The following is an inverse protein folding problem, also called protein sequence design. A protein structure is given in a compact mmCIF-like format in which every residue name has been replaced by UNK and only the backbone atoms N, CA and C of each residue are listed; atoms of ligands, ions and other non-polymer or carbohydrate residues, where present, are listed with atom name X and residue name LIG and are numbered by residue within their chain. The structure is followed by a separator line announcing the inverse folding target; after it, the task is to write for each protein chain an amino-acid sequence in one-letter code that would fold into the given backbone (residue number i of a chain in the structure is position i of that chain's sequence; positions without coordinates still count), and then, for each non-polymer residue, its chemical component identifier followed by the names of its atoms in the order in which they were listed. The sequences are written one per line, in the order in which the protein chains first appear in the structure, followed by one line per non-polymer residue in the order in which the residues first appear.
data_IF_179474915231
#
_entry.id   IF_179474915231
#
_cell.length_a   1.000
_cell.length_b   1.000
_cell.length_c   1.000
_cell.angle_alpha   90.00
_cell.angle_beta   90.00
_cell.angle_gamma   90.00
#
_symmetry.space_group_name_H-M   'P 1'
#
loop_
_entity.id
_entity.type
_entity.pdbx_description
1 polymer ?
#
# COMPACT_ATOMS: atom_id res chain seq x y z
N UNK A 1 14.31 -15.33 -34.01
CA UNK A 1 13.75 -13.86 -34.03
C UNK A 1 12.41 -14.04 -33.02
N UNK A 2 12.35 -13.42 -31.62
CA UNK A 2 11.34 -13.13 -30.88
C UNK A 2 11.26 -11.50 -31.41
N UNK A 3 10.04 -11.22 -31.78
CA UNK A 3 9.61 -10.03 -32.20
C UNK A 3 8.98 -9.60 -30.44
N UNK A 4 9.78 -8.58 -29.70
CA UNK A 4 9.17 -7.50 -29.13
C UNK A 4 7.71 -7.69 -28.65
N UNK A 5 7.41 -8.01 -27.13
CA UNK A 5 7.02 -8.09 -26.38
C UNK A 5 7.15 -6.70 -25.56
N UNK A 6 8.19 -5.70 -25.50
CA UNK A 6 8.98 -4.90 -25.24
C UNK A 6 8.32 -3.77 -24.31
N UNK A 7 6.73 -3.65 -24.49
CA UNK A 7 6.08 -2.67 -23.94
C UNK A 7 5.16 -3.01 -22.96
N UNK A 8 6.05 -3.35 -21.74
CA UNK A 8 5.02 -3.48 -20.14
C UNK A 8 5.08 -2.76 -18.67
N UNK A 9 4.25 -3.10 -18.22
CA UNK A 9 4.58 -2.13 -17.24
C UNK A 9 4.33 -3.04 -15.75
N UNK A 10 5.60 -3.26 -14.60
CA UNK A 10 5.79 -3.95 -13.45
C UNK A 10 4.87 -3.08 -12.39
N UNK A 11 4.34 -3.39 -11.55
CA UNK A 11 4.10 -3.22 -10.29
C UNK A 11 4.20 -3.94 -9.15
N UNK A 12 5.88 -3.58 -8.45
CA UNK A 12 6.51 -4.67 -7.77
C UNK A 12 5.85 -4.33 -5.95
N UNK A 13 6.30 -5.45 -4.92
CA UNK A 13 6.13 -4.69 -3.27
C UNK A 13 6.88 -3.37 -3.30
N UNK A 14 6.48 -2.19 -2.75
CA UNK A 14 6.89 -1.45 -2.38
C UNK A 14 8.25 -0.95 -1.62
N UNK A 15 9.06 -0.28 -1.50
CA UNK A 15 10.32 -0.14 -0.93
C UNK A 15 9.84 0.05 0.55
N UNK A 16 8.74 0.77 1.27
CA UNK A 16 7.82 0.53 2.24
C UNK A 16 7.55 -0.92 2.90
N UNK A 17 7.17 -1.60 1.88
CA UNK A 17 7.04 -3.28 3.10
C UNK A 17 8.14 -3.81 2.66
N UNK A 18 9.21 -3.46 2.14
CA UNK A 18 10.01 -3.99 2.38
C UNK A 18 11.11 -3.67 3.36
N UNK A 19 11.01 -2.59 3.48
CA UNK A 19 11.60 -1.71 4.83
C UNK A 19 10.88 -2.42 6.25
N UNK A 20 9.31 -2.74 6.06
CA UNK A 20 9.04 -2.77 7.67
C UNK A 20 9.07 -4.19 7.71
N UNK A 21 9.36 -5.07 6.56
CA UNK A 21 9.70 -6.63 6.81
C UNK A 21 10.72 -6.40 7.55
N UNK A 22 12.35 -6.04 6.98
CA UNK A 22 13.55 -5.94 7.75
C UNK A 22 13.22 -4.94 9.39
N UNK A 23 12.72 -4.37 9.11
CA UNK A 23 12.41 -3.66 10.79
C UNK A 23 11.72 -4.60 11.49
N UNK A 24 10.49 -5.39 11.36
CA UNK A 24 9.78 -6.55 11.88
C UNK A 24 10.53 -7.32 12.41
N UNK A 25 11.17 -8.08 11.36
CA UNK A 25 12.16 -9.09 11.66
C UNK A 25 13.34 -8.98 12.50
N UNK A 26 14.06 -7.75 12.48
CA UNK A 26 15.05 -7.56 13.39
C UNK A 26 14.63 -7.12 14.88
N UNK A 27 13.12 -6.94 15.24
CA UNK A 27 12.66 -6.70 15.82
C UNK A 27 11.85 -7.45 17.61
N UNK A 28 11.53 -8.71 16.41
CA UNK A 28 11.60 -10.07 16.83
C UNK A 28 12.56 -10.60 16.97
N UNK A 29 13.51 -11.08 16.31
CA UNK A 29 15.05 -11.07 16.60
C UNK A 29 15.34 -10.94 17.65
N UNK A 30 15.99 -9.54 18.17
CA UNK A 30 15.98 -8.78 19.32
C UNK A 30 15.02 -9.32 20.46
N UNK A 31 13.83 -9.05 20.44
CA UNK A 31 12.88 -9.33 21.80
C UNK A 31 13.13 -10.98 21.84
N UNK A 32 12.87 -12.22 21.09
CA UNK A 32 13.54 -13.15 21.08
C UNK A 32 14.60 -13.51 21.50
N UNK A 33 15.82 -12.88 21.06
CA UNK A 33 17.58 -13.49 22.09
C UNK A 33 17.18 -12.41 23.62
N UNK A 34 16.78 -11.37 23.72
CA UNK A 34 16.17 -11.15 24.99
C UNK A 34 15.61 -11.75 25.94
N UNK A 35 14.47 -12.16 25.31
CA UNK A 35 13.90 -12.97 26.27
C UNK A 35 14.72 -14.02 26.76
N UNK A 36 15.16 -14.60 25.21
CA UNK A 36 15.86 -16.03 25.92
C UNK A 36 16.69 -16.43 27.11
N UNK A 37 17.36 -14.76 27.19
CA UNK A 37 18.39 -14.50 27.73
C UNK A 37 18.39 -14.20 29.26
N UNK A 38 17.02 -13.39 29.55
CA UNK A 38 16.06 -13.06 30.93
C UNK A 38 15.64 -14.18 31.44
N UNK A 39 14.62 -15.38 30.08
CA UNK A 39 14.04 -16.35 30.82
C UNK A 39 13.86 -17.27 30.51
N UNK A 40 15.24 -17.62 29.76
CA UNK A 40 15.50 -18.68 29.02
C UNK A 40 14.87 -19.15 27.75
N UNK A 41 15.10 -20.62 27.49
CA UNK A 41 15.18 -20.95 25.73
C UNK A 41 13.47 -21.04 25.27
N UNK A 42 12.17 -20.99 26.48
CA UNK A 42 11.34 -21.57 25.80
C UNK A 42 10.21 -20.16 25.58
N UNK A 43 10.95 -18.87 26.63
CA UNK A 43 10.68 -17.87 26.52
C UNK A 43 10.54 -16.99 25.14
N UNK A 44 11.91 -17.26 24.41
CA UNK A 44 12.16 -16.59 22.97
C UNK A 44 11.75 -17.41 21.94
N UNK A 45 11.32 -18.66 22.39
CA UNK A 45 10.78 -19.54 21.24
C UNK A 45 9.57 -18.98 20.48
N UNK A 46 8.72 -18.49 21.05
CA UNK A 46 7.50 -17.48 20.62
C UNK A 46 8.11 -16.54 19.52
N UNK A 47 9.31 -15.50 19.87
CA UNK A 47 9.52 -14.74 19.00
C UNK A 47 10.16 -14.88 17.55
N UNK A 48 11.22 -16.24 17.69
CA UNK A 48 11.57 -16.50 16.31
C UNK A 48 10.50 -17.50 15.51
N UNK A 49 9.79 -18.10 16.55
CA UNK A 49 8.53 -18.66 15.57
C UNK A 49 7.53 -17.63 14.77
N UNK A 50 7.76 -16.68 15.12
CA UNK A 50 7.05 -15.21 14.91
C UNK A 50 7.77 -14.51 14.07
N UNK A 51 9.32 -14.43 13.93
CA UNK A 51 10.51 -14.27 13.23
C UNK A 51 10.60 -15.30 11.83
N UNK A 52 10.43 -16.46 11.97
CA UNK A 52 10.12 -17.34 10.65
C UNK A 52 9.07 -16.82 9.97
N UNK A 53 8.19 -16.86 10.58
CA UNK A 53 6.22 -16.42 10.19
C UNK A 53 6.41 -15.63 9.35
N UNK A 54 6.68 -14.45 9.95
CA UNK A 54 7.16 -12.63 9.12
C UNK A 54 7.93 -12.94 7.97
N UNK A 55 9.13 -13.51 8.04
CA UNK A 55 10.20 -13.58 6.88
C UNK A 55 9.32 -14.05 5.84
N UNK A 56 9.16 -15.44 5.97
CA UNK A 56 8.40 -16.54 4.73
C UNK A 56 7.53 -15.78 4.34
N UNK A 57 6.32 -15.04 4.99
CA UNK A 57 5.12 -14.24 4.79
C UNK A 57 5.58 -13.09 3.76
N UNK A 58 6.30 -12.55 4.51
CA UNK A 58 6.66 -11.43 3.78
C UNK A 58 7.96 -11.52 2.60
N UNK A 59 8.43 -12.27 2.47
CA UNK A 59 9.19 -12.96 1.64
C UNK A 59 8.46 -13.41 -0.03
N UNK A 60 7.02 -14.09 0.33
CA UNK A 60 6.31 -14.47 -0.56
C UNK A 60 5.56 -12.64 -1.19
N UNK A 61 5.43 -12.35 0.04
CA UNK A 61 4.82 -10.76 -0.75
C UNK A 61 5.48 -9.82 -1.91
N UNK A 62 6.89 -10.12 -1.11
CA UNK A 62 8.19 -9.41 -1.74
C UNK A 62 8.30 -10.23 -2.92
N UNK A 63 8.68 -11.49 -3.76
CA UNK A 63 8.23 -12.07 -4.42
C UNK A 63 7.87 -11.73 -5.87
N UNK A 64 9.09 -12.04 -7.00
CA UNK A 64 8.58 -11.32 -8.28
C UNK A 64 7.36 -12.25 -8.67
N UNK A 65 6.70 -13.42 -8.30
CA UNK A 65 5.55 -13.74 -8.84
C UNK A 65 4.61 -13.38 -8.38
N UNK A 66 4.36 -12.54 -7.41
CA UNK A 66 3.63 -11.67 -7.05
C UNK A 66 3.14 -10.24 -7.73
N UNK A 67 4.35 -9.45 -8.84
CA UNK A 67 4.20 -8.34 -9.41
C UNK A 67 2.93 -8.55 -10.28
N UNK A 68 2.27 -7.76 -10.12
CA UNK A 68 0.83 -7.20 -11.18
C UNK A 68 1.66 -6.75 -12.43
N UNK A 69 1.65 -7.18 -14.10
CA UNK A 69 2.38 -7.20 -14.82
C UNK A 69 1.30 -6.98 -16.00
N UNK A 70 1.53 -5.33 -16.37
CA UNK A 70 0.29 -5.25 -17.58
C UNK A 70 1.33 -5.09 -18.79
N UNK A 71 0.85 -5.56 -19.60
CA UNK A 71 1.16 -6.13 -21.21
C UNK A 71 0.21 -5.16 -22.11
N UNK A 72 0.51 -5.27 -23.21
CA UNK A 72 -0.32 -4.85 -24.26
C UNK A 72 -1.55 -5.88 -24.45
N UNK A 73 -1.15 -7.36 -24.26
CA UNK A 73 -2.06 -8.61 -24.22
C UNK A 73 -2.54 -8.76 -23.30
N UNK A 74 -2.05 -9.08 -22.72
CA UNK A 74 -2.32 -9.45 -20.74
C UNK A 74 -2.23 -8.63 -19.94
N UNK A 75 -2.93 -8.86 -19.21
CA UNK A 75 -2.70 -8.36 -17.43
C UNK A 75 -1.91 -10.05 -16.95
N UNK A 76 -0.83 -10.11 -16.09
CA UNK A 76 -0.48 -11.08 -15.17
C UNK A 76 -0.39 -10.48 -13.96
N UNK A 77 -1.06 -11.75 -12.97
CA UNK A 77 -0.86 -11.07 -11.29
C UNK A 77 -1.54 -12.65 -10.86
N UNK A 78 -0.80 -13.15 -9.80
CA UNK A 78 -1.50 -13.84 -8.46
C UNK A 78 -0.68 -13.61 -7.25
N UNK A 79 -1.05 -14.44 -6.13
CA UNK A 79 -0.27 -14.25 -4.80
C UNK A 79 0.47 -15.07 -5.04
N UNK A 80 0.35 -16.94 -4.81
CA UNK A 80 1.44 -18.06 -5.32
C UNK A 80 1.41 -18.51 -6.65
N UNK A 81 0.75 -18.04 -7.29
CA UNK A 81 0.97 -18.73 -9.16
C UNK A 81 0.44 -17.66 -10.13
N UNK A 82 1.39 -16.84 -10.72
CA UNK A 82 0.99 -16.76 -12.01
C UNK A 82 0.09 -16.70 -12.52
N UNK A 83 -1.53 -15.85 -12.99
CA UNK A 83 -2.43 -16.35 -13.98
C UNK A 83 -2.06 -14.70 -15.29
N UNK A 84 -2.67 -15.46 -16.07
CA UNK A 84 -2.48 -14.24 -17.29
C UNK A 84 -3.92 -14.38 -17.70
N UNK A 85 -4.22 -13.22 -18.43
CA UNK A 85 -5.73 -12.73 -18.62
C UNK A 85 -5.66 -12.18 -19.67
N UNK A 86 -6.42 -12.08 -21.02
CA UNK A 86 -5.96 -11.28 -21.80
C UNK A 86 -7.09 -10.23 -21.48
N UNK A 87 -7.00 -9.15 -22.36
CA UNK A 87 -7.98 -7.49 -21.86
C UNK A 87 -9.51 -8.33 -22.24
N UNK A 88 -9.37 -8.54 -23.41
CA UNK A 88 -10.69 -8.84 -24.05
C UNK A 88 -11.67 -9.95 -23.02
N UNK A 89 -10.85 -10.87 -21.89
CA UNK A 89 -11.33 -11.62 -21.38
C UNK A 89 -11.65 -11.43 -19.99
N UNK A 90 -10.94 -10.09 -19.75
CA UNK A 90 -11.22 -9.38 -18.28
C UNK A 90 -12.70 -8.66 -17.94
N UNK A 91 -13.23 -9.36 -16.98
CA UNK A 91 -14.25 -8.60 -16.79
C UNK A 91 -14.70 -7.54 -15.86
N UNK A 92 -15.04 -7.43 -14.30
CA UNK A 92 -14.95 -6.36 -13.20
C UNK A 92 -13.34 -6.88 -12.67
N UNK A 93 -13.11 -5.61 -12.70
CA UNK A 93 -12.15 -5.32 -11.74
C UNK A 93 -12.14 -4.67 -9.91
N UNK A 94 -11.87 -5.08 -9.13
CA UNK A 94 -12.43 -4.32 -7.55
C UNK A 94 -11.21 -4.61 -6.93
N UNK A 95 -11.26 -3.68 -5.76
CA UNK A 95 -10.12 -3.32 -4.41
C UNK A 95 -11.41 -4.38 -4.03
N UNK A 96 -9.93 -5.87 -2.73
CA UNK A 96 -10.37 -6.11 -1.96
C UNK A 96 -9.70 -5.58 -0.67
N UNK A 97 -9.70 -6.28 0.33
CA UNK A 97 -8.96 -5.38 1.59
C UNK A 97 -7.31 -4.99 1.33
N UNK A 98 -6.76 -6.14 0.84
CA UNK A 98 -4.86 -5.59 0.70
C UNK A 98 -5.02 -6.42 -1.07
N UNK A 99 -6.08 -6.51 -1.65
CA UNK A 99 -5.59 -7.31 -2.89
C UNK A 99 -7.07 -6.72 -3.95
N UNK A 100 -6.03 -6.61 -5.26
CA UNK A 100 -6.72 -6.48 -6.81
C UNK A 100 -7.58 -7.46 -6.93
N UNK A 101 -8.56 -7.97 -7.11
CA UNK A 101 -10.04 -8.78 -7.88
C UNK A 101 -9.76 -8.98 -9.17
N UNK A 102 -9.83 -9.60 -9.93
CA UNK A 102 -10.29 -9.69 -11.02
C UNK A 102 -11.08 -10.81 -11.89
N UNK A 103 -12.48 -10.67 -12.69
CA UNK A 103 -12.57 -12.07 -13.18
C UNK A 103 -12.17 -12.02 -14.51
N UNK A 104 -12.59 -13.33 -14.59
CA UNK A 104 -12.27 -13.64 -15.69
C UNK A 104 -13.32 -14.91 -16.50
N UNK A 105 -13.78 -13.54 -17.81
CA UNK A 105 -14.72 -13.92 -18.29
C UNK A 105 -14.33 -15.45 -19.11
N UNK A 106 -15.03 -16.86 -19.25
CA UNK A 106 -14.89 -17.81 -19.65
C UNK A 106 -15.51 -17.87 -21.48
N UNK A 107 -15.26 -18.29 -22.24
CA UNK A 107 -15.82 -18.59 -23.90
C UNK A 107 -17.44 -19.48 -23.34
N UNK A 108 -18.34 -19.35 -23.82
CA UNK A 108 -19.66 -20.07 -23.50
C UNK A 108 -19.96 -21.24 -22.16
N UNK A 109 -20.14 -21.07 -21.41
CA UNK A 109 -21.07 -22.36 -20.64
C UNK A 109 -19.77 -22.22 -19.19
N UNK A 110 -18.88 -21.99 -19.44
CA UNK A 110 -18.15 -22.35 -18.50
C UNK A 110 -17.75 -20.84 -16.89
N UNK A 111 -17.77 -21.61 -15.86
CA UNK A 111 -17.99 -20.55 -14.42
C UNK A 111 -16.94 -19.80 -14.50
N UNK A 112 -17.06 -18.42 -14.21
CA UNK A 112 -16.06 -17.43 -14.21
C UNK A 112 -15.10 -17.80 -12.78
N UNK A 113 -13.82 -16.93 -13.43
CA UNK A 113 -12.75 -17.35 -12.19
C UNK A 113 -12.34 -15.93 -11.80
N UNK A 114 -12.32 -15.79 -10.24
CA UNK A 114 -11.81 -15.13 -9.76
C UNK A 114 -9.95 -15.07 -9.88
N UNK A 115 -9.61 -14.39 -10.13
CA UNK A 115 -8.57 -13.95 -9.24
C UNK A 115 -8.25 -12.55 -8.20
N UNK A 116 -7.68 -13.13 -7.58
CA UNK A 116 -6.90 -12.72 -6.79
C UNK A 116 -5.58 -12.16 -6.48
N UNK A 117 -4.62 -10.96 -6.53
CA UNK A 117 -3.27 -10.75 -6.37
C UNK A 117 -3.24 -10.09 -5.34
N UNK A 118 -2.41 -10.33 -4.74
CA UNK A 118 -1.72 -9.42 -3.38
C UNK A 118 -1.50 -8.30 -3.70
N UNK A 119 -1.82 -6.67 -3.05
CA UNK A 119 -1.24 -5.55 -3.44
C UNK A 119 -0.72 -4.75 -1.99
N UNK A 120 -0.94 -5.12 -0.77
CA UNK A 120 -0.27 -5.25 0.37
C UNK A 120 -0.75 -3.72 0.86
N UNK A 121 -0.70 -3.42 2.00
CA UNK A 121 -1.05 -2.45 2.61
C UNK A 121 -0.11 -0.87 2.33
N UNK A 122 0.86 -0.70 2.13
CA UNK A 122 1.73 0.00 1.42
C UNK A 122 1.57 0.31 -0.45
N UNK A 123 0.61 -0.19 -0.58
CA UNK A 123 0.35 -0.73 -2.31
C UNK A 123 1.69 -0.99 -3.07
N UNK A 124 1.83 -0.96 -4.31
CA UNK A 124 2.89 -1.22 -5.00
C UNK A 124 3.92 0.05 -5.67
N UNK A 125 4.96 -0.37 -6.30
CA UNK A 125 5.75 0.55 -7.06
C UNK A 125 5.95 0.21 -8.17
N UNK A 126 5.66 0.87 -9.40
CA UNK A 126 6.15 1.22 -10.37
C UNK A 126 7.61 0.66 -10.84
N UNK A 127 8.07 -0.53 -11.14
CA UNK A 127 9.47 -0.77 -11.32
C UNK A 127 10.27 -0.10 -12.44
N UNK A 128 9.51 0.90 -13.40
CA UNK A 128 10.69 1.72 -14.46
C UNK A 128 10.08 3.10 -13.88
N UNK A 129 9.97 3.65 -13.02
CA UNK A 129 10.31 4.90 -12.66
C UNK A 129 10.11 4.98 -10.85
N UNK A 130 9.90 3.95 -10.06
CA UNK A 130 9.77 3.99 -8.64
C UNK A 130 8.68 4.24 -8.17
N UNK A 131 7.40 5.01 -8.98
CA UNK A 131 6.59 5.30 -8.24
C UNK A 131 6.26 4.85 -7.61
N UNK A 132 4.88 5.00 -6.39
CA UNK A 132 4.28 4.43 -5.55
C UNK A 132 3.17 5.11 -6.54
N UNK A 133 1.95 3.22 -6.69
CA UNK A 133 0.75 3.58 -7.25
C UNK A 133 0.23 2.81 -6.29
N UNK A 134 -1.03 3.31 -5.56
CA UNK A 134 -1.95 3.03 -4.69
C UNK A 134 -3.00 2.25 -6.00
N UNK A 135 -4.26 1.09 -4.73
CA UNK A 135 -4.47 0.33 -5.12
C UNK A 135 -5.35 0.97 -6.35
N UNK A 136 -5.94 1.68 -6.72
CA UNK A 136 -7.56 2.48 -6.61
C UNK A 136 -6.47 2.97 -8.29
N UNK A 137 -5.31 3.63 -7.71
CA UNK A 137 -4.74 3.86 -9.21
C UNK A 137 -4.31 2.56 -10.35
N UNK A 138 -3.99 1.21 -9.65
CA UNK A 138 -3.78 -0.09 -10.59
C UNK A 138 -5.09 -0.23 -11.14
N UNK A 139 -6.29 -0.09 -10.16
CA UNK A 139 -7.53 -0.43 -10.76
C UNK A 139 -7.53 -0.19 -11.88
N UNK A 140 -7.64 2.02 -11.99
CA UNK A 140 -7.62 2.18 -13.02
C UNK A 140 -6.95 2.50 -14.12
N UNK A 141 -5.73 1.79 -13.96
CA UNK A 141 -4.69 1.32 -14.89
C UNK A 141 -5.10 0.38 -15.90
N UNK A 142 -5.74 -0.50 -14.96
CA UNK A 142 -6.04 -2.23 -15.41
C UNK A 142 -7.30 -1.97 -16.09
N UNK A 143 -8.11 -0.67 -15.93
CA UNK A 143 -9.85 -0.63 -16.35
C UNK A 143 -9.24 0.35 -17.72
N UNK A 144 -8.48 1.25 -17.82
CA UNK A 144 -7.97 1.77 -18.93
C UNK A 144 -7.44 0.83 -20.16
N UNK A 145 -6.62 0.36 -19.59
CA UNK A 145 -5.78 -1.24 -20.81
C UNK A 145 -7.28 -2.12 -20.84
N UNK A 146 -7.62 -2.57 -19.97
CA UNK A 146 -9.10 -3.12 -20.85
C UNK A 146 -9.66 -2.52 -21.84
N UNK A 147 -10.21 -1.44 -21.66
CA UNK A 147 -11.52 -0.61 -22.13
C UNK A 147 -10.67 -0.17 -23.58
N UNK A 148 -9.49 -0.01 -23.62
CA UNK A 148 -8.69 0.34 -24.83
C UNK A 148 -9.07 -0.48 -26.03
N UNK A 149 -9.42 -0.07 -27.72
CA UNK A 149 -9.80 -0.13 -28.61
C UNK A 149 -8.66 -1.40 -29.70
N UNK A 150 -7.56 -0.82 -29.38
CA UNK A 150 -6.31 -1.05 -30.18
C UNK A 150 -5.24 -1.79 -28.87
N UNK A 151 -4.25 -2.69 -29.82
CA UNK A 151 -2.84 -3.24 -29.05
C UNK A 151 -2.09 -1.64 -28.63
N UNK A 152 -2.18 -0.81 -29.76
CA UNK A 152 -1.70 0.38 -30.26
C UNK A 152 -1.80 1.62 -28.98
N UNK A 153 -3.10 1.75 -28.54
CA UNK A 153 -3.71 2.39 -27.76
C UNK A 153 -3.05 2.08 -25.97
N UNK A 154 -3.33 0.59 -26.08
CA UNK A 154 -2.80 -0.11 -24.60
C UNK A 154 -1.19 -0.10 -24.64
N UNK A 155 -0.41 0.34 -25.98
CA UNK A 155 0.78 0.72 -25.76
C UNK A 155 1.39 2.01 -25.54
N UNK A 156 0.88 2.62 -26.15
CA UNK A 156 0.57 4.05 -25.87
C UNK A 156 0.23 4.46 -24.21
N UNK A 157 -0.79 3.83 -23.27
CA UNK A 157 -1.55 4.06 -22.25
C UNK A 157 -0.02 3.30 -21.00
N UNK A 158 0.49 2.57 -21.36
CA UNK A 158 1.61 1.78 -21.12
C UNK A 158 2.88 3.00 -20.49
N UNK A 159 3.21 3.75 -21.94
CA UNK A 159 4.00 4.50 -21.82
C UNK A 159 3.86 5.33 -21.27
N UNK A 160 2.62 5.92 -21.07
CA UNK A 160 1.88 7.76 -20.17
C UNK A 160 1.95 6.67 -18.26
N UNK A 161 1.59 5.87 -18.33
CA UNK A 161 1.78 4.60 -17.06
C UNK A 161 2.98 5.06 -16.50
N UNK A 162 4.65 4.82 -17.25
CA UNK A 162 5.84 4.74 -17.25
C UNK A 162 6.52 6.91 -16.76
N UNK A 163 5.94 7.52 -17.27
CA UNK A 163 5.90 8.75 -17.07
C UNK A 163 5.84 9.19 -15.64
N UNK A 164 6.88 10.01 -15.19
CA UNK A 164 7.02 10.71 -14.03
C UNK A 164 5.09 11.42 -13.21
N UNK A 165 5.24 11.13 -12.09
CA UNK A 165 3.87 12.38 -11.53
C UNK A 165 4.10 13.75 -12.41
N UNK A 166 2.93 14.33 -12.62
CA UNK A 166 3.11 15.54 -12.41
C UNK A 166 3.38 16.34 -11.60
N UNK A 167 4.60 17.51 -11.85
CA UNK A 167 5.41 18.26 -10.78
C UNK A 167 4.25 19.46 -10.46
N UNK A 168 3.28 19.57 -10.96
CA UNK A 168 2.47 20.90 -10.27
C UNK A 168 1.39 20.51 -10.23
N UNK A 169 0.61 20.67 -8.53
CA UNK A 169 -0.83 20.51 -8.21
C UNK A 169 -1.91 21.35 -8.79
N UNK A 170 -3.34 21.18 -8.95
CA UNK A 170 -4.31 21.22 -9.67
C UNK A 170 -5.07 21.56 -8.53
N UNK A 171 -5.64 22.27 -7.99
CA UNK A 171 -6.70 22.42 -7.02
C UNK A 171 -8.50 21.61 -7.24
N UNK A 172 -8.12 20.69 -6.42
CA UNK A 172 -9.44 19.56 -6.62
C UNK A 172 -11.22 20.73 -7.69
N UNK A 173 -11.13 21.80 -7.06
CA UNK A 173 -12.19 22.78 -8.39
C UNK A 173 -11.76 23.39 -9.56
N UNK A 174 -11.03 22.83 -10.12
CA UNK A 174 -10.23 22.95 -11.22
C UNK A 174 -10.49 21.83 -12.23
N UNK A 175 -10.54 20.81 -11.74
CA UNK A 175 -11.13 19.35 -11.78
C UNK A 175 -12.07 19.10 -12.81
N UNK A 176 -12.55 17.78 -13.63
CA UNK A 176 -13.66 17.46 -14.30
C UNK A 176 -14.56 17.28 -13.09
N UNK A 177 -16.20 16.97 -13.32
CA UNK A 177 -17.10 16.61 -12.54
C UNK A 177 -16.75 15.51 -11.84
N UNK A 178 -16.21 14.89 -12.80
CA UNK A 178 -15.97 12.90 -12.44
C UNK A 178 -14.66 13.15 -11.34
N UNK A 179 -13.55 13.34 -11.82
CA UNK A 179 -12.62 13.78 -11.21
C UNK A 179 -12.66 14.54 -9.77
N UNK A 180 -13.48 15.46 -9.57
CA UNK A 180 -13.86 16.09 -8.29
C UNK A 180 -14.80 15.28 -7.76
N UNK A 181 -16.07 14.76 -7.93
CA UNK A 181 -16.07 13.55 -7.28
C UNK A 181 -15.45 12.54 -6.62
N UNK A 182 -14.30 11.58 -7.36
CA UNK A 182 -13.38 10.90 -7.15
C UNK A 182 -12.72 11.88 -5.60
N UNK A 183 -12.48 12.67 -6.04
CA UNK A 183 -11.10 13.41 -5.20
C UNK A 183 -12.06 14.27 -4.05
N UNK A 184 -13.47 14.61 -3.81
CA UNK A 184 -13.56 14.76 -2.57
C UNK A 184 -13.93 13.50 -1.86
N UNK A 185 -14.65 12.50 -2.33
CA UNK A 185 -14.87 10.95 -2.21
C UNK A 185 -13.51 10.24 -1.11
N UNK A 186 -12.52 10.70 -1.23
CA UNK A 186 -11.59 9.85 -1.13
C UNK A 186 -10.62 11.04 -0.09
N UNK A 187 -11.29 12.12 -0.45
CA UNK A 187 -10.65 13.43 0.96
C UNK A 187 -11.66 13.11 2.47
N UNK A 188 -12.50 12.51 2.29
CA UNK A 188 -13.50 12.43 2.62
C UNK A 188 -13.09 11.25 4.26
N UNK A 189 -12.48 10.08 3.52
CA UNK A 189 -12.17 8.89 3.75
C UNK A 189 -10.63 8.88 4.48
N UNK A 190 -9.75 10.38 3.65
CA UNK A 190 -8.55 10.99 4.33
C UNK A 190 -9.18 11.25 5.55
N UNK A 191 -10.21 11.55 5.54
CA UNK A 191 -10.67 13.35 7.56
C UNK A 191 -11.40 11.89 8.28
N UNK A 192 -12.07 10.92 8.23
CA UNK A 192 -13.30 9.96 8.83
C UNK A 192 -12.26 9.22 9.65
N UNK A 193 -12.60 8.88 11.07
CA UNK A 193 -11.61 8.77 12.54
C UNK A 193 -11.31 7.42 12.90
N UNK A 194 -12.13 6.25 11.96
CA UNK A 194 -12.15 4.70 12.54
C UNK A 194 -11.08 4.19 12.46
N UNK A 195 -10.78 3.36 13.49
CA UNK A 195 -9.36 2.51 14.17
C UNK A 195 -9.57 1.34 13.65
N UNK A 196 -8.62 0.99 12.45
CA UNK A 196 -7.67 -0.48 12.44
C UNK A 196 -6.38 -0.25 11.44
N UNK A 197 -6.69 0.04 10.48
CA UNK A 197 -6.53 0.42 8.50
C UNK A 197 -6.21 1.52 8.36
N UNK A 198 -5.95 2.99 9.30
CA UNK A 198 -6.09 4.17 8.40
C UNK A 198 -4.96 4.49 8.22
N UNK A 199 -3.42 4.60 8.52
CA UNK A 199 -2.88 5.05 8.18
C UNK A 199 -2.08 4.43 6.68
N UNK A 200 -1.83 3.39 6.78
CA UNK A 200 -2.02 3.14 5.59
C UNK A 200 -2.89 3.15 4.03
N UNK A 201 -3.80 3.50 4.31
CA UNK A 201 -4.69 3.50 3.22
C UNK A 201 -4.93 4.91 3.34
N UNK A 202 -4.59 5.82 4.60
CA UNK A 202 -4.25 7.61 4.06
C UNK A 202 -2.76 7.61 3.14
N UNK A 203 -1.92 7.06 3.64
CA UNK A 203 -0.55 6.81 2.83
C UNK A 203 -1.09 6.79 1.40
N UNK A 204 -1.53 5.87 1.20
CA UNK A 204 -2.11 5.20 -0.60
C UNK A 204 -3.20 6.81 -0.95
N UNK A 205 -3.96 7.13 -0.06
CA UNK A 205 -4.79 8.20 -0.75
C UNK A 205 -3.69 9.35 -1.01
N UNK A 206 -2.52 9.92 -0.78
CA UNK A 206 -2.06 10.72 -0.46
C UNK A 206 -1.26 10.76 -1.72
N UNK A 207 -0.84 9.46 -2.13
CA UNK A 207 0.23 8.98 -3.16
C UNK A 207 -1.10 9.40 -3.76
N UNK A 208 -1.96 8.72 -4.06
CA UNK A 208 -3.04 8.83 -5.04
C UNK A 208 -3.27 9.79 -5.48
N UNK A 209 -3.23 11.19 -4.89
CA UNK A 209 -3.54 12.39 -4.74
C UNK A 209 -1.89 13.19 -5.92
N UNK A 210 -1.07 12.50 -4.84
CA UNK A 210 0.54 13.03 -6.05
C UNK A 210 0.49 12.37 -7.29
N UNK A 211 -0.01 11.38 -7.63
CA UNK A 211 -0.03 10.50 -8.45
C UNK A 211 -0.86 11.27 -9.94
N UNK A 212 -1.60 12.10 -9.30
CA UNK A 212 -2.56 12.36 -9.85
C UNK A 212 -2.56 13.91 -10.51
N UNK A 213 -1.40 14.58 -9.52
CA UNK A 213 -0.98 15.80 -9.35
C UNK A 213 -2.62 16.76 -8.78
N UNK A 214 -2.98 16.11 -8.05
CA UNK A 214 -4.32 16.99 -7.25
C UNK A 214 -3.80 17.28 -6.10
N UNK A 215 -3.81 18.51 -5.56
CA UNK A 215 -3.90 19.42 -4.43
C UNK A 215 -4.60 18.78 -3.20
N UNK A 216 -3.61 18.48 -2.05
CA UNK A 216 -5.04 17.71 -1.16
C UNK A 216 -5.10 19.61 0.04
N UNK A 217 -6.44 19.82 -0.10
CA UNK A 217 -6.58 20.93 0.62
C UNK A 217 -5.71 20.97 1.98
N UNK A 218 -5.37 22.24 2.63
CA UNK A 218 -4.68 21.95 4.02
C UNK A 218 -5.94 21.67 5.13
N UNK A 219 -5.88 20.84 5.88
CA UNK A 219 -6.73 20.57 7.05
C UNK A 219 -6.47 21.45 8.00
N UNK A 220 -7.57 22.17 8.35
CA UNK A 220 -7.33 23.15 9.19
C UNK A 220 -7.63 22.43 10.72
N UNK A 221 -6.50 22.07 11.46
CA UNK A 221 -6.56 22.05 12.91
C UNK A 221 -7.93 22.32 13.67
N UNK A 222 -8.21 21.61 14.32
CA UNK A 222 -9.33 22.52 15.35
C UNK A 222 -8.33 23.11 16.52
N UNK A 223 -8.43 24.23 16.85
CA UNK A 223 -8.07 24.64 18.31
C UNK A 223 -7.95 23.78 18.94
N UNK A 224 -9.42 22.81 18.97
CA UNK A 224 -9.28 21.71 20.37
C UNK A 224 -7.97 20.83 20.48
N UNK A 225 -7.55 20.25 19.15
CA UNK A 225 -6.72 19.31 19.13
C UNK A 225 -5.44 20.21 19.83
N UNK A 226 -5.27 21.33 18.72
CA UNK A 226 -3.80 21.64 19.41
C UNK A 226 -3.83 22.33 20.86
N UNK A 227 -4.80 22.33 21.35
CA UNK A 227 -5.08 22.33 23.36
C UNK A 227 -4.87 21.24 24.08
N UNK A 228 -5.55 20.09 23.48
CA UNK A 228 -4.97 18.59 23.92
C UNK A 228 -3.61 18.56 23.69
N UNK A 229 -3.15 18.48 22.88
CA UNK A 229 -1.59 18.70 22.96
C UNK A 229 -0.69 19.27 23.65
N UNK A 230 -0.53 20.39 23.95
CA UNK A 230 -0.52 21.73 24.49
C UNK A 230 -0.89 21.14 26.15
N UNK A 231 -1.96 20.37 26.64
CA UNK A 231 -2.32 19.93 27.70
C UNK A 231 -1.56 18.52 28.09
N UNK A 232 -1.57 17.94 27.03
CA UNK A 232 -0.65 16.62 27.63
C UNK A 232 0.77 16.64 27.61
N UNK A 233 1.59 17.70 26.65
CA UNK A 233 2.73 17.97 26.48
C UNK A 233 3.43 18.47 28.00
N UNK A 234 2.50 19.84 28.58
CA UNK A 234 2.58 20.53 29.53
C UNK A 234 1.84 19.85 30.89
N UNK A 235 1.18 18.94 31.31
CA UNK A 235 0.91 18.60 31.95
C UNK A 235 1.47 16.78 32.70
N UNK A 236 1.19 15.99 31.46
CA UNK A 236 1.69 14.92 31.42
C UNK A 236 2.94 14.31 31.38
N UNK A 237 3.64 14.91 30.90
CA UNK A 237 5.43 14.35 30.74
C UNK A 237 6.18 15.63 31.91
N UNK A 238 5.45 16.59 32.57
CA UNK A 238 6.13 16.98 33.96
C UNK A 238 5.25 16.04 35.00
N UNK A 239 4.53 15.37 34.89
CA UNK A 239 3.83 14.72 36.10
C UNK A 239 4.62 13.09 36.11
N UNK A 240 4.70 12.77 34.66
CA UNK A 240 5.40 11.63 35.04
C UNK A 240 6.47 11.94 35.13
N UNK A 241 7.31 12.55 35.20
CA UNK A 241 8.64 13.51 35.11
C UNK A 241 9.18 13.39 36.41
N UNK A 242 8.20 13.90 37.15
CA UNK A 242 7.97 14.47 38.35
C UNK A 242 7.81 12.97 39.65
N UNK A 243 7.16 11.99 38.95
CA UNK A 243 7.01 10.54 39.54
C UNK A 243 7.64 9.87 39.41
N UNK A 244 8.59 9.67 38.13
CA UNK A 244 9.53 8.83 37.83
C UNK A 244 10.92 9.51 39.15
N UNK A 245 11.07 10.71 39.18
CA UNK A 245 11.90 11.37 39.95
C UNK A 245 11.62 10.85 41.53
N UNK A 246 10.46 11.20 42.02
CA UNK A 246 9.84 11.20 43.51
C UNK A 246 10.04 9.29 43.72
N UNK A 247 9.79 8.32 42.37
CA UNK A 247 10.28 7.13 42.93
C UNK A 247 11.98 6.97 43.11
N UNK A 248 12.42 7.21 42.24
CA UNK A 248 14.09 7.38 42.00
C UNK A 248 14.85 7.58 43.80
N UNK A 249 14.18 9.45 44.11
CA UNK A 249 14.41 9.69 45.29
C UNK A 249 14.13 8.83 46.54
N UNK A 250 13.37 8.05 46.72
CA UNK A 250 12.57 7.32 47.65
C UNK A 250 13.15 5.63 48.27
N UNK A 251 12.89 5.15 46.77
CA UNK A 251 13.72 4.07 46.58
C UNK A 251 15.12 3.55 46.23
N UNK A 252 15.70 4.47 45.59
CA UNK A 252 17.32 4.40 44.74
C UNK A 252 17.98 4.70 45.59
N UNK A 253 17.71 6.00 46.56
CA UNK A 253 18.92 6.85 47.16
C UNK A 253 18.50 7.44 48.90
N UNK A 254 17.53 5.92 49.50
CA UNK A 254 17.22 5.84 50.90
C UNK A 254 18.12 4.70 50.87
#
# INVERSE_FOLDING_TARGET
MRKSDTEKIVLQASGQGKAWLGCSSLLFFGLGVGLTMAYGLESGAYCFFLLIASVVLGLMDNSKESNVVLTRKYLYGGTTFRKSMEWGRLGKVWAGQYDIHWEGIKAKGGKSNICKTAYGNFGRECQHNQRHVSIDLAIEWIEALRDALSDEDRQELIRRFKRAAPQSERSIASLSPEEQAKANKLLKELKSWSSGYRQERKMEIRQYFANKGWAIPPTKHSTLVNALVYFYLFLLIPGCLFIIFYILVKYCLA
#
